data_IF_120522439944
#
_entry.id   IF_120522439944
#
_cell.length_a   1.000
_cell.length_b   1.000
_cell.length_c   1.000
_cell.angle_alpha   90.00
_cell.angle_beta   90.00
_cell.angle_gamma   90.00
#
_symmetry.space_group_name_H-M   'P 1'
#
loop_
_entity.id
_entity.type
_entity.pdbx_description
1 polymer ?
#
# COMPACT_ATOMS: atom_id res chain seq x y z
N UNK A 1 2.41 12.74 3.01
CA UNK A 1 3.84 12.21 2.29
C UNK A 1 4.02 13.31 0.92
N UNK A 2 5.09 12.87 0.28
CA UNK A 2 4.95 13.69 -0.78
C UNK A 2 6.17 12.55 -1.85
N UNK A 3 5.35 11.26 -1.52
CA UNK A 3 6.40 10.69 -2.34
C UNK A 3 6.06 11.29 -3.72
N UNK A 4 7.18 10.70 -4.71
CA UNK A 4 7.75 11.19 -6.13
C UNK A 4 6.98 12.86 -6.36
N UNK A 5 6.98 13.59 -5.35
CA UNK A 5 6.83 15.15 -5.63
C UNK A 5 5.02 15.40 -6.20
N UNK A 6 4.48 14.25 -5.62
CA UNK A 6 2.53 14.19 -6.42
C UNK A 6 1.70 14.48 -5.02
N UNK A 7 2.54 14.53 -3.68
CA UNK A 7 2.05 14.47 -2.32
C UNK A 7 1.11 13.13 -1.76
N UNK A 8 1.42 11.85 -3.07
CA UNK A 8 1.26 10.41 -2.56
C UNK A 8 1.85 9.84 -1.28
N UNK A 9 1.10 9.34 -0.81
CA UNK A 9 1.07 8.70 0.77
C UNK A 9 1.73 7.14 0.17
N UNK A 10 3.37 6.89 0.74
CA UNK A 10 3.92 5.37 0.79
C UNK A 10 4.09 5.13 2.24
N UNK A 11 3.52 4.04 2.24
CA UNK A 11 3.49 3.24 3.56
C UNK A 11 4.54 1.92 3.36
N UNK A 12 4.69 1.43 4.63
CA UNK A 12 5.51 0.49 4.61
C UNK A 12 5.58 0.00 6.35
N UNK A 13 5.16 -1.54 5.49
CA UNK A 13 4.59 -2.33 6.21
C UNK A 13 6.08 -3.14 7.94
N UNK A 14 6.43 -3.04 8.53
CA UNK A 14 7.32 -3.34 9.54
C UNK A 14 6.88 -4.79 9.66
N UNK A 15 7.63 -5.20 8.60
CA UNK A 15 7.73 -6.72 8.63
C UNK A 15 8.10 -7.43 9.97
N UNK A 16 7.37 -7.59 11.34
CA UNK A 16 7.95 -8.54 12.30
C UNK A 16 7.70 -10.01 12.32
N UNK A 17 8.08 -10.78 11.20
CA UNK A 17 7.82 -11.99 11.19
C UNK A 17 6.71 -12.92 11.07
N UNK A 18 5.36 -11.85 10.50
CA UNK A 18 3.89 -12.24 10.73
C UNK A 18 3.78 -11.85 9.07
N UNK A 19 3.43 -12.36 7.91
CA UNK A 19 2.72 -11.73 6.55
C UNK A 19 1.76 -10.78 6.98
N UNK A 20 1.52 -9.97 5.94
CA UNK A 20 0.38 -9.28 5.68
C UNK A 20 -0.44 -9.90 4.76
N UNK A 21 -1.79 -10.67 5.01
CA UNK A 21 -2.98 -11.29 3.77
C UNK A 21 -3.22 -10.29 2.91
N UNK A 22 -3.02 -10.47 1.77
CA UNK A 22 -3.12 -9.81 0.83
C UNK A 22 -4.40 -9.00 0.37
N UNK A 23 -5.43 -9.69 0.94
CA UNK A 23 -6.98 -9.00 1.01
C UNK A 23 -6.68 -7.83 2.19
N UNK A 24 -6.51 -7.70 3.40
CA UNK A 24 -6.54 -7.18 3.93
C UNK A 24 -5.08 -5.55 3.62
N UNK A 25 -4.50 -6.23 3.31
CA UNK A 25 -3.18 -5.26 2.90
C UNK A 25 -4.34 -3.96 1.67
N UNK A 26 -5.24 -5.00 0.61
CA UNK A 26 -5.84 -3.91 -0.33
C UNK A 26 -6.99 -3.25 0.45
N UNK A 27 -7.73 -3.63 1.99
CA UNK A 27 -8.50 -2.99 2.16
C UNK A 27 -7.61 -1.72 2.62
N UNK A 28 -7.17 -2.15 3.40
CA UNK A 28 -6.08 -0.59 4.38
C UNK A 28 -5.73 0.09 2.91
N UNK A 29 -5.21 -0.29 2.11
CA UNK A 29 -5.25 0.74 1.17
C UNK A 29 -6.48 1.96 0.74
N UNK A 30 -7.38 0.95 0.28
CA UNK A 30 -9.11 1.37 0.14
C UNK A 30 -9.34 2.55 1.49
N UNK A 31 -8.96 1.80 2.57
CA UNK A 31 -9.87 3.04 3.68
C UNK A 31 -8.15 4.10 3.75
N UNK A 32 -7.24 3.69 3.33
CA UNK A 32 -6.01 4.96 3.77
C UNK A 32 -6.46 5.92 2.66
N UNK A 33 -6.51 5.57 1.59
CA UNK A 33 -6.56 6.61 0.42
C UNK A 33 -8.63 6.93 0.82
N UNK A 34 -9.47 6.77 1.34
CA UNK A 34 -10.78 7.43 1.55
C UNK A 34 -10.09 8.17 2.59
N UNK A 35 -9.42 8.16 3.78
CA UNK A 35 -8.75 9.42 4.49
C UNK A 35 -7.96 10.66 3.62
N UNK A 36 -6.98 10.08 2.90
CA UNK A 36 -5.78 10.88 2.07
C UNK A 36 -6.60 11.64 0.36
N UNK A 37 -7.39 10.74 -0.20
CA UNK A 37 -8.22 11.34 -1.03
C UNK A 37 -7.12 11.73 -2.29
N UNK A 38 -5.90 11.02 -2.45
CA UNK A 38 -5.04 10.77 -3.20
C UNK A 38 -4.40 9.64 -3.55
N UNK A 39 -3.54 8.94 -4.69
CA UNK A 39 -2.63 8.01 -4.52
C UNK A 39 -2.35 7.48 -3.27
N UNK A 40 -2.03 5.96 -2.98
CA UNK A 40 -1.42 5.77 -1.65
C UNK A 40 -0.73 4.44 -2.08
N UNK A 41 0.40 4.11 -1.40
CA UNK A 41 1.47 2.62 -1.81
C UNK A 41 1.21 2.49 -0.68
N UNK A 42 1.83 0.71 -0.52
CA UNK A 42 1.85 0.07 0.29
C UNK A 42 3.13 -1.13 -0.21
N UNK A 43 4.26 -0.63 0.57
CA UNK A 43 5.30 -1.90 0.66
C UNK A 43 5.25 -3.12 1.78
N UNK A 44 5.23 -4.13 1.31
CA UNK A 44 4.93 -5.38 2.27
C UNK A 44 5.75 -6.50 1.66
N UNK A 45 6.10 -7.54 2.85
CA UNK A 45 6.41 -8.79 2.05
C UNK A 45 5.22 -9.80 2.21
N UNK A 46 5.15 -10.03 1.34
CA UNK A 46 4.23 -11.75 0.77
C UNK A 46 5.14 -12.89 0.38
N UNK A 47 5.17 -14.37 0.99
CA UNK A 47 6.20 -15.09 0.24
C UNK A 47 7.52 -14.91 0.80
N UNK A 48 8.40 -13.96 1.49
CA UNK A 48 9.15 -13.15 1.71
C UNK A 48 10.17 -13.02 0.30
N UNK A 49 9.24 -12.48 -0.29
CA UNK A 49 9.25 -11.19 -1.30
C UNK A 49 8.85 -10.24 -1.23
N UNK A 50 9.63 -9.02 -1.69
CA UNK A 50 9.30 -7.38 -1.12
C UNK A 50 7.92 -6.90 -2.49
N UNK A 51 6.65 -7.02 -2.12
CA UNK A 51 5.99 -6.82 -3.19
C UNK A 51 5.65 -5.79 -2.61
N UNK A 52 5.36 -4.29 -3.55
CA UNK A 52 4.52 -2.80 -3.58
C UNK A 52 3.45 -2.70 -4.04
N UNK A 53 1.93 -2.66 -3.38
CA UNK A 53 0.76 -2.39 -3.72
C UNK A 53 0.25 -1.10 -3.49
N UNK A 54 -0.34 -0.78 -4.73
CA UNK A 54 -0.67 0.19 -5.30
C UNK A 54 -1.88 0.72 -5.29
N UNK A 55 -2.51 2.02 -5.13
CA UNK A 55 -4.39 2.36 -5.02
C UNK A 55 -4.33 3.50 -5.38
N UNK A 56 -5.34 4.04 -6.97
CA UNK A 56 -5.18 5.26 -7.03
C UNK A 56 -6.74 5.62 -6.25
N UNK A 57 -7.48 4.57 -6.11
CA UNK A 57 -9.16 4.97 -5.50
C UNK A 57 -9.84 4.28 -6.32
N UNK A 58 -9.74 3.52 -7.89
CA UNK A 58 -10.51 2.85 -8.47
C UNK A 58 -9.98 1.50 -8.87
N UNK A 59 -8.55 1.17 -8.91
CA UNK A 59 -7.62 0.04 -9.53
C UNK A 59 -6.88 -0.22 -8.42
N UNK A 60 -6.65 -1.73 -8.12
CA UNK A 60 -5.55 -2.03 -6.91
C UNK A 60 -4.35 -2.67 -8.46
N UNK A 61 -3.06 -2.23 -8.41
CA UNK A 61 -2.31 -2.86 -8.90
C UNK A 61 -0.57 -3.52 -8.06
N UNK A 62 -0.37 -4.30 -8.60
CA UNK A 62 0.80 -4.64 -7.40
C UNK A 62 2.26 -5.06 -8.46
N UNK A 63 3.31 -4.40 -8.25
CA UNK A 63 4.56 -4.47 -8.55
C UNK A 63 5.42 -5.53 -7.98
#
# INVERSE_FOLDING_TARGET
GDYNNNRELYLRHAYEGAELDGRYARKALEHVYTLWSRPVHLETIVDDERVVMHYDGQEHDED
#
